data_IF_876546068332
#
_entry.id   IF_876546068332
#
_cell.length_a   1.000
_cell.length_b   1.000
_cell.length_c   1.000
_cell.angle_alpha   90.00
_cell.angle_beta   90.00
_cell.angle_gamma   90.00
#
_symmetry.space_group_name_H-M   'P 1'
#
loop_
_entity.id
_entity.type
_entity.pdbx_description
1 polymer ?
#
# COMPACT_ATOMS: atom_id res chain seq x y z
N UNK A 1 -7.10 8.71 6.41
CA UNK A 1 -7.18 10.03 5.25
C UNK A 1 -7.54 9.22 3.87
N UNK A 2 -7.41 9.52 2.83
CA UNK A 2 -7.67 9.04 1.41
C UNK A 2 -6.87 9.47 0.58
N UNK A 3 -6.22 8.86 -0.30
CA UNK A 3 -5.25 9.02 -1.20
C UNK A 3 -5.14 8.35 -2.69
N UNK A 4 -4.89 8.87 -3.91
CA UNK A 4 -5.14 7.83 -5.05
C UNK A 4 -4.09 7.17 -5.52
N UNK A 5 -4.64 6.05 -6.03
CA UNK A 5 -2.70 5.09 -6.22
C UNK A 5 -3.71 4.07 -7.15
N UNK A 6 -2.47 3.79 -8.02
CA UNK A 6 -2.73 2.19 -8.55
C UNK A 6 -1.86 1.46 -7.49
N UNK A 7 -2.84 0.31 -7.47
CA UNK A 7 -2.23 -0.79 -6.24
C UNK A 7 -1.27 -1.89 -7.08
N UNK A 8 -0.29 -2.47 -6.41
CA UNK A 8 0.63 -3.23 -7.62
C UNK A 8 1.40 -4.23 -5.99
N UNK A 9 1.11 -5.98 -6.21
CA UNK A 9 1.81 -6.72 -5.68
C UNK A 9 3.21 -7.27 -6.54
N UNK A 10 4.03 -7.91 -5.55
CA UNK A 10 5.22 -9.06 -6.25
C UNK A 10 4.10 -9.89 -6.10
N UNK A 11 4.20 -10.43 -7.34
CA UNK A 11 4.30 -11.71 -7.85
C UNK A 11 4.80 -12.98 -8.78
N UNK A 12 5.09 -14.32 -8.23
CA UNK A 12 6.12 -14.86 -9.48
C UNK A 12 5.23 -15.10 -10.76
N UNK A 13 5.27 -14.70 -11.83
CA UNK A 13 5.43 -15.13 -13.33
C UNK A 13 5.76 -15.53 -14.23
N UNK A 14 5.44 -16.57 -14.74
CA UNK A 14 6.88 -17.56 -15.33
C UNK A 14 8.24 -17.71 -15.17
N UNK A 15 8.04 -17.55 -13.63
CA UNK A 15 9.47 -17.83 -13.08
C UNK A 15 10.71 -16.80 -12.74
N UNK A 16 9.50 -15.54 -13.06
CA UNK A 16 10.31 -14.40 -12.37
C UNK A 16 9.48 -13.34 -11.48
N UNK A 17 10.29 -12.93 -10.53
CA UNK A 17 9.43 -12.48 -9.55
C UNK A 17 9.67 -10.58 -9.96
N UNK A 18 8.23 -10.20 -10.22
CA UNK A 18 7.50 -9.01 -10.94
C UNK A 18 6.42 -8.25 -10.01
N UNK A 19 6.47 -7.01 -10.43
CA UNK A 19 5.20 -6.22 -9.84
C UNK A 19 4.32 -6.53 -10.67
N UNK A 20 3.20 -6.69 -10.28
CA UNK A 20 1.61 -7.56 -10.96
C UNK A 20 1.16 -6.22 -10.50
N UNK A 21 -0.01 -5.62 -11.05
CA UNK A 21 -1.24 -4.43 -11.04
C UNK A 21 -2.21 -5.11 -10.51
N UNK A 22 -2.77 -4.96 -9.73
CA UNK A 22 -3.88 -5.45 -8.96
C UNK A 22 -5.15 -4.77 -9.14
N UNK A 23 -4.87 -3.17 -9.55
CA UNK A 23 -6.00 -2.35 -9.85
C UNK A 23 -5.94 -2.11 -11.16
N UNK A 24 -7.37 -1.78 -11.68
CA UNK A 24 -7.31 -1.95 -13.26
C UNK A 24 -6.99 -0.45 -13.53
N UNK A 25 -7.35 0.29 -12.75
CA UNK A 25 -7.12 1.83 -12.83
C UNK A 25 -7.02 2.64 -11.48
N UNK A 26 -6.44 3.98 -11.43
CA UNK A 26 -6.22 4.52 -10.42
C UNK A 26 -7.46 4.47 -9.12
N UNK A 27 -7.64 4.27 -7.90
CA UNK A 27 -8.62 3.66 -6.83
C UNK A 27 -8.16 4.60 -6.04
N UNK A 28 -9.14 4.97 -4.92
CA UNK A 28 -9.24 5.61 -3.60
C UNK A 28 -9.02 4.41 -2.51
N UNK A 29 -7.74 4.73 -2.34
CA UNK A 29 -6.79 4.16 -0.98
C UNK A 29 -7.49 4.91 0.19
N UNK A 30 -7.44 4.10 1.02
CA UNK A 30 -7.84 4.68 2.82
C UNK A 30 -7.34 4.25 3.48
N UNK A 31 -6.83 5.22 4.37
CA UNK A 31 -5.73 4.37 5.49
C UNK A 31 -6.30 5.26 7.21
N UNK A 32 -6.62 4.09 7.35
CA UNK A 32 -7.49 4.05 8.76
C UNK A 32 -6.37 3.41 10.06
N UNK A 33 -6.13 4.71 11.17
CA UNK A 33 -5.62 4.20 12.61
C UNK A 33 -6.43 3.61 12.84
N UNK A 34 -6.74 2.43 13.34
CA UNK A 34 -7.70 1.17 13.63
C UNK A 34 -6.38 0.65 15.25
N UNK A 35 -6.01 1.19 15.65
CA UNK A 35 -5.13 1.09 16.70
C UNK A 35 -4.00 1.64 17.28
N UNK A 36 -3.30 2.71 18.05
CA UNK A 36 -2.34 3.51 18.32
C UNK A 36 -1.60 2.95 19.40
N UNK A 37 -1.62 2.06 20.13
CA UNK A 37 -1.32 1.82 21.24
C UNK A 37 -1.50 0.33 21.51
N UNK A 38 0.03 -0.55 22.09
CA UNK A 38 1.37 -0.43 22.13
C UNK A 38 1.95 -0.25 20.56
N UNK A 39 1.32 -0.37 19.63
CA UNK A 39 1.76 -0.99 17.85
C UNK A 39 0.20 -0.31 17.38
N UNK A 40 1.22 0.93 16.24
CA UNK A 40 0.32 1.97 15.59
C UNK A 40 0.06 0.69 14.65
N UNK A 41 -1.39 0.55 13.60
CA UNK A 41 -2.01 -0.41 13.17
C UNK A 41 -2.74 0.59 12.27
N UNK A 42 -2.39 0.74 11.17
CA UNK A 42 -2.95 1.20 9.90
C UNK A 42 -3.61 0.03 8.80
N UNK A 43 -4.97 0.10 8.89
CA UNK A 43 -5.55 -0.53 7.96
C UNK A 43 -5.59 0.19 6.52
N UNK A 44 -5.23 -0.35 6.09
CA UNK A 44 -5.36 0.15 4.14
C UNK A 44 -5.95 -0.38 3.42
N UNK A 45 -7.24 0.56 2.41
CA UNK A 45 -8.05 -0.43 2.13
C UNK A 45 -8.68 0.07 0.45
N UNK A 46 -8.93 -0.47 -0.29
CA UNK A 46 -9.38 0.20 -1.94
C UNK A 46 -10.71 -0.98 -1.98
N UNK A 47 -11.11 -0.02 -3.21
CA UNK A 47 -12.29 -0.88 -4.02
C UNK A 47 -12.47 -0.70 -5.40
N UNK A 48 -12.65 -1.44 -6.14
CA UNK A 48 -12.79 -1.52 -7.64
C UNK A 48 -13.58 -0.12 -8.12
N UNK A 49 -13.99 -0.56 -9.34
CA UNK A 49 -15.05 0.44 -9.51
C UNK A 49 -16.62 -0.29 -9.65
N UNK A 50 -16.35 -1.68 -9.24
CA UNK A 50 -17.42 -2.45 -9.43
C UNK A 50 -17.97 -2.58 -7.68
N UNK A 51 -17.10 -1.52 -6.75
CA UNK A 51 -17.77 -1.84 -5.35
C UNK A 51 -17.02 -3.03 -4.78
N UNK A 52 -15.78 -3.81 -5.43
CA UNK A 52 -15.68 -5.04 -5.15
C UNK A 52 -14.34 -4.74 -4.54
N UNK A 53 -13.91 -5.25 -3.09
CA UNK A 53 -12.64 -5.02 -1.97
C UNK A 53 -11.20 -5.74 -2.67
N UNK A 54 -10.32 -4.86 -3.70
CA UNK A 54 -9.41 -5.88 -4.41
C UNK A 54 -8.05 -5.18 -3.12
N UNK A 55 -8.10 -4.21 -2.20
CA UNK A 55 -6.93 -4.47 -1.25
C UNK A 55 -7.61 -4.51 0.28
N UNK A 56 -7.03 -5.16 1.05
CA UNK A 56 -7.17 -4.59 2.58
C UNK A 56 -6.16 -5.34 3.36
N UNK A 57 -5.40 -4.62 3.82
CA UNK A 57 -4.25 -5.22 4.32
C UNK A 57 -3.80 -4.00 5.59
N UNK A 58 -2.99 -4.73 6.16
CA UNK A 58 -2.70 -3.72 8.03
C UNK A 58 -0.72 -3.56 8.02
N UNK A 59 -0.73 -2.61 7.77
CA UNK A 59 0.27 -1.24 8.14
C UNK A 59 0.98 -1.58 9.25
N UNK A 60 1.96 -2.12 10.56
CA UNK A 60 2.07 -2.12 11.61
C UNK A 60 3.27 -1.23 11.84
N UNK A 61 3.31 -0.01 12.76
CA UNK A 61 4.40 0.91 13.13
C UNK A 61 4.23 0.94 14.68
N UNK A 62 5.89 0.72 15.34
CA UNK A 62 7.11 0.52 14.55
C UNK A 62 7.08 -1.07 14.04
N UNK A 63 7.80 -1.04 12.85
CA UNK A 63 8.00 -2.48 12.60
C UNK A 63 7.77 -2.52 11.06
N UNK A 64 7.39 -1.77 10.16
CA UNK A 64 7.07 -2.19 9.13
C UNK A 64 7.99 -0.73 7.81
N UNK A 65 8.84 -1.83 7.00
CA UNK A 65 10.03 -0.45 6.74
C UNK A 65 9.03 -0.33 5.44
N UNK A 66 9.05 0.73 5.30
CA UNK A 66 8.33 1.42 3.70
C UNK A 66 9.59 2.32 3.40
N UNK A 67 9.24 2.00 1.71
CA UNK A 67 10.63 2.43 1.21
C UNK A 67 9.52 2.89 -0.13
N UNK A 68 10.91 3.99 -0.79
CA UNK A 68 10.48 5.10 -1.83
C UNK A 68 10.82 4.66 -2.77
N UNK A 69 10.64 3.64 -3.52
CA UNK A 69 11.58 3.24 -4.89
C UNK A 69 11.45 4.60 -6.20
N UNK A 70 10.65 5.12 -6.76
CA UNK A 70 10.38 6.70 -6.85
C UNK A 70 9.72 8.00 -6.48
N UNK A 71 9.40 9.00 -7.11
CA UNK A 71 8.97 9.98 -6.47
C UNK A 71 7.49 9.77 -6.22
N UNK A 72 6.60 9.16 -6.92
CA UNK A 72 5.39 8.39 -6.60
C UNK A 72 5.16 7.01 -6.23
N UNK A 73 6.11 6.24 -6.21
CA UNK A 73 6.04 4.54 -5.61
C UNK A 73 6.56 4.25 -4.58
N UNK A 74 5.82 4.01 -3.71
CA UNK A 74 6.13 3.51 -2.13
C UNK A 74 5.70 1.71 -2.09
N UNK A 75 6.29 1.21 -1.52
CA UNK A 75 6.69 -0.25 -1.43
C UNK A 75 6.88 -0.75 -0.36
N UNK A 76 6.16 -1.79 0.30
CA UNK A 76 6.53 -2.65 1.52
C UNK A 76 6.24 -3.99 1.92
N UNK A 77 7.22 -5.05 2.84
CA UNK A 77 6.72 -6.01 2.97
C UNK A 77 6.22 -6.49 3.77
N UNK A 78 5.16 -7.02 3.54
CA UNK A 78 4.38 -7.89 5.21
C UNK A 78 4.91 -8.64 5.94
N UNK A 79 5.64 -8.46 6.88
CA UNK A 79 6.50 -9.13 7.79
C UNK A 79 5.25 -10.79 8.36
N UNK A 80 4.58 -10.81 8.03
CA UNK A 80 3.23 -12.05 8.39
C UNK A 80 2.98 -13.08 7.27
N UNK A 81 3.01 -12.13 6.14
CA UNK A 81 2.12 -12.84 4.89
C UNK A 81 3.87 -13.09 3.60
N UNK A 82 4.90 -12.27 4.05
CA UNK A 82 6.11 -12.14 3.01
C UNK A 82 5.22 -11.68 2.01
N UNK A 83 4.27 -11.25 1.68
CA UNK A 83 3.54 -10.18 0.55
C UNK A 83 4.56 -9.17 0.51
N UNK A 84 4.88 -8.47 -0.53
CA UNK A 84 5.07 -7.35 -0.90
C UNK A 84 4.33 -6.19 -1.63
N UNK A 85 4.17 -5.05 -1.18
CA UNK A 85 2.69 -4.36 -1.77
C UNK A 85 3.12 -3.12 -2.30
N UNK A 86 3.20 -2.27 -3.67
CA UNK A 86 3.16 -1.49 -3.87
C UNK A 86 2.01 -0.14 -4.32
N UNK A 87 2.68 1.10 -3.86
CA UNK A 87 0.63 1.43 -4.47
C UNK A 87 1.75 3.03 -5.29
N UNK A 88 1.44 3.49 -6.54
CA UNK A 88 2.01 4.25 -7.52
C UNK A 88 1.03 5.37 -7.21
N UNK A 89 1.18 6.23 -6.66
CA UNK A 89 0.30 7.25 -6.22
C UNK A 89 0.08 8.40 -7.15
N UNK A 90 -0.95 9.19 -7.17
CA UNK A 90 -0.81 9.96 -8.84
C UNK A 90 0.34 11.48 -8.43
N UNK A 91 0.60 11.66 -7.22
CA UNK A 91 1.35 12.73 -7.37
C UNK A 91 2.66 12.55 -6.26
N UNK A 92 3.75 13.12 -6.38
CA UNK A 92 5.06 12.96 -5.11
C UNK A 92 4.50 13.09 -3.70
N UNK A 93 3.48 14.44 -3.44
CA UNK A 93 2.94 14.98 -2.42
C UNK A 93 2.24 13.87 -1.76
N UNK A 94 1.41 13.00 -2.18
CA UNK A 94 0.46 11.87 -1.81
C UNK A 94 1.62 10.87 -1.29
N UNK A 95 2.43 10.93 -1.82
CA UNK A 95 3.69 9.29 -1.86
C UNK A 95 4.47 9.76 -0.36
N UNK A 96 5.07 10.91 -0.25
CA UNK A 96 5.59 12.04 0.73
C UNK A 96 4.07 11.86 2.41
N UNK A 97 2.88 12.32 1.90
CA UNK A 97 2.42 12.05 2.64
C UNK A 97 2.08 10.41 3.45
N UNK A 98 1.66 9.69 2.69
CA UNK A 98 1.50 8.43 2.86
C UNK A 98 2.96 7.78 3.64
N UNK A 99 3.78 8.25 3.32
CA UNK A 99 5.25 7.81 4.05
C UNK A 99 4.78 8.25 5.21
N UNK A 100 5.04 9.72 5.98
CA UNK A 100 5.13 10.74 6.86
C UNK A 100 4.15 10.28 8.02
N UNK A 101 2.56 9.26 7.17
CA UNK A 101 1.58 9.07 7.71
C UNK A 101 2.51 7.46 9.09
N UNK A 102 3.29 6.97 8.51
CA UNK A 102 3.53 5.48 8.44
C UNK A 102 4.76 5.83 9.35
N UNK A 103 5.16 7.15 9.79
CA UNK A 103 6.77 7.05 10.64
C UNK A 103 6.19 6.67 12.32
#
# INVERSE_FOLDING_TARGET
>A
FRLWAEIFEVREEDGEICWARVSDDVVPVNFTCIQDTPVTVFQITAYNRHVEKIFDVRLLQPGTRITQASECFVHWKDSKTEHEWGLNFTTPVDARRFRDCCV
#
